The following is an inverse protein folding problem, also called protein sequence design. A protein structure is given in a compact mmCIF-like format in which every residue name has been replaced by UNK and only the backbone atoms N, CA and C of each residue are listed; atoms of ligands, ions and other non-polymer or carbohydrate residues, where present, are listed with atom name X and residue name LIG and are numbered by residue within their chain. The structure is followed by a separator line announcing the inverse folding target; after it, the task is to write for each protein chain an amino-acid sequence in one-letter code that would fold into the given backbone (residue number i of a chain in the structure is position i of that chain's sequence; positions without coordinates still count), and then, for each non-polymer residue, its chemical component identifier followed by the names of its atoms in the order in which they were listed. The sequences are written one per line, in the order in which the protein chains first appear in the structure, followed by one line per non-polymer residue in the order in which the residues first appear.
data_IF_091717748837
#
_entry.id   IF_091717748837
#
_cell.length_a   1.000
_cell.length_b   1.000
_cell.length_c   1.000
_cell.angle_alpha   90.00
_cell.angle_beta   90.00
_cell.angle_gamma   90.00
#
_symmetry.space_group_name_H-M   'P 1'
#
loop_
_entity.id
_entity.type
_entity.pdbx_description
1 polymer ?
#
# COMPACT_ATOMS: atom_id res chain seq x y z
N UNK A 1 1.77 -20.43 -27.75
CA UNK A 1 0.30 -20.96 -28.06
C UNK A 1 -0.65 -21.44 -26.89
N UNK A 2 -0.36 -21.04 -25.62
CA UNK A 2 -0.97 -21.21 -24.24
C UNK A 2 -1.08 -23.25 -24.16
N UNK A 3 -0.71 -24.07 -25.43
CA UNK A 3 -0.40 -25.75 -25.66
C UNK A 3 0.64 -25.86 -24.46
N UNK A 4 0.28 -27.13 -23.72
CA UNK A 4 1.15 -27.75 -22.90
C UNK A 4 2.08 -28.63 -24.46
N UNK A 5 3.57 -28.70 -24.54
CA UNK A 5 3.92 -29.16 -25.55
C UNK A 5 4.40 -30.57 -24.72
N UNK A 6 4.53 -32.01 -25.10
CA UNK A 6 4.86 -33.02 -24.46
C UNK A 6 6.04 -33.53 -25.60
N UNK A 7 6.40 -32.50 -25.79
CA UNK A 7 7.91 -32.94 -26.79
C UNK A 7 8.57 -32.16 -25.93
N UNK A 8 8.66 -30.81 -25.20
CA UNK A 8 9.66 -29.87 -24.83
C UNK A 8 9.96 -30.72 -23.33
N UNK A 9 10.90 -31.66 -23.35
CA UNK A 9 11.31 -32.49 -21.97
C UNK A 9 12.78 -31.90 -21.89
N UNK A 10 13.06 -30.42 -20.72
CA UNK A 10 14.26 -30.07 -20.50
C UNK A 10 15.38 -30.61 -19.93
N UNK A 11 16.13 -31.53 -20.36
CA UNK A 11 17.21 -32.04 -19.67
C UNK A 11 17.93 -31.21 -18.52
N UNK A 12 17.80 -31.88 -17.71
CA UNK A 12 18.05 -30.94 -16.50
C UNK A 12 19.96 -30.98 -16.78
N UNK A 13 20.84 -29.69 -16.00
CA UNK A 13 21.88 -29.75 -15.81
C UNK A 13 22.81 -31.60 -14.94
N UNK A 14 23.26 -32.16 -15.84
CA UNK A 14 23.90 -33.42 -15.32
C UNK A 14 24.50 -33.25 -13.79
N UNK A 15 24.88 -32.03 -13.55
CA UNK A 15 25.45 -31.90 -12.27
C UNK A 15 24.98 -30.43 -11.95
N UNK A 16 23.87 -30.26 -10.62
CA UNK A 16 23.66 -29.78 -10.65
C UNK A 16 24.57 -28.69 -9.23
N UNK A 17 24.17 -27.12 -9.33
CA UNK A 17 25.07 -26.07 -8.77
C UNK A 17 24.31 -25.07 -8.07
N UNK A 18 24.10 -24.55 -7.14
CA UNK A 18 23.16 -23.42 -6.16
C UNK A 18 23.76 -22.32 -6.94
N UNK A 19 22.65 -21.41 -8.07
CA UNK A 19 23.16 -20.36 -8.33
C UNK A 19 23.55 -19.45 -7.53
N UNK A 20 24.69 -18.35 -8.26
CA UNK A 20 25.08 -17.58 -7.33
C UNK A 20 24.25 -16.05 -7.32
N UNK A 21 24.18 -15.47 -6.48
CA UNK A 21 23.83 -14.35 -6.50
C UNK A 21 24.15 -12.99 -7.66
N UNK A 22 23.44 -12.71 -8.22
CA UNK A 22 24.06 -11.83 -9.15
C UNK A 22 24.57 -10.30 -8.54
N UNK A 23 25.74 -10.24 -8.91
CA UNK A 23 26.54 -9.07 -7.83
C UNK A 23 26.24 -7.32 -8.76
N UNK A 24 25.79 -6.43 -7.48
CA UNK A 24 25.71 -4.82 -7.65
C UNK A 24 24.04 -4.82 -7.27
N UNK A 25 23.90 -3.77 -7.24
CA UNK A 25 22.59 -3.59 -6.81
C UNK A 25 21.50 -3.29 -7.57
N UNK A 26 20.47 -3.73 -7.56
CA UNK A 26 19.49 -3.85 -9.01
C UNK A 26 18.28 -2.50 -8.40
N UNK A 27 18.36 -1.38 -9.10
CA UNK A 27 17.52 -0.13 -8.22
C UNK A 27 16.20 -0.72 -8.25
N UNK A 28 15.12 0.04 -7.94
CA UNK A 28 13.48 0.18 -7.93
C UNK A 28 13.51 1.15 -9.56
N UNK A 29 12.89 0.41 -10.38
CA UNK A 29 12.28 1.83 -11.64
C UNK A 29 11.45 2.84 -10.56
N UNK A 30 11.68 4.10 -11.35
CA UNK A 30 10.77 5.37 -11.30
C UNK A 30 9.36 4.60 -11.02
N UNK A 31 8.54 5.19 -10.22
CA UNK A 31 7.32 4.64 -10.36
C UNK A 31 6.10 6.16 -10.52
N UNK A 32 4.92 5.94 -11.13
CA UNK A 32 3.68 6.82 -11.28
C UNK A 32 3.04 7.48 -10.02
N UNK A 33 3.67 7.03 -8.84
CA UNK A 33 3.01 7.38 -7.81
C UNK A 33 2.99 8.73 -6.76
N UNK A 34 2.79 9.71 -6.35
CA UNK A 34 3.03 10.27 -5.46
C UNK A 34 1.80 11.01 -4.81
N UNK A 35 1.82 9.83 -3.74
CA UNK A 35 0.63 10.23 -2.67
C UNK A 35 1.07 10.53 -1.72
N UNK A 36 0.28 11.50 -1.10
CA UNK A 36 0.64 12.51 0.16
C UNK A 36 -1.00 12.11 1.25
N UNK A 37 -0.85 12.38 2.36
CA UNK A 37 -2.02 12.48 3.02
C UNK A 37 -1.66 13.62 4.23
N UNK A 38 -2.66 14.28 4.57
CA UNK A 38 -2.68 15.25 5.37
C UNK A 38 -3.69 14.67 6.02
N UNK A 39 -4.04 14.46 7.62
CA UNK A 39 -4.51 13.58 8.89
C UNK A 39 -4.47 15.06 10.33
N UNK A 40 -6.34 15.16 10.20
CA UNK A 40 -6.54 16.00 11.69
C UNK A 40 -7.25 15.03 12.65
N UNK A 41 -7.51 15.19 13.91
CA UNK A 41 -7.70 14.47 15.09
C UNK A 41 -8.16 15.88 15.92
N UNK A 42 -9.75 15.61 16.01
CA UNK A 42 -10.41 16.56 16.40
C UNK A 42 -11.76 16.25 16.87
N UNK A 43 -12.40 16.49 18.34
CA UNK A 43 -13.42 16.22 18.95
C UNK A 43 -14.50 14.77 18.56
N UNK A 44 -13.24 13.37 18.79
CA UNK A 44 -13.14 12.30 18.30
C UNK A 44 -13.26 11.90 17.16
N UNK A 45 -12.59 12.35 16.31
CA UNK A 45 -12.63 12.02 14.39
C UNK A 45 -11.04 12.07 14.27
N UNK A 46 -11.11 11.41 13.29
CA UNK A 46 -9.72 11.61 12.35
C UNK A 46 -10.20 11.80 11.44
N UNK A 47 -9.86 12.81 10.46
CA UNK A 47 -10.13 13.21 8.99
C UNK A 47 -8.90 12.86 8.21
N UNK A 48 -8.65 12.25 7.09
CA UNK A 48 -7.45 12.07 6.25
C UNK A 48 -8.41 12.46 5.07
N UNK A 49 -6.92 13.44 4.65
CA UNK A 49 -7.14 14.27 3.12
C UNK A 49 -6.02 13.84 2.69
N UNK A 50 -6.54 13.12 1.23
CA UNK A 50 -5.37 12.35 0.22
C UNK A 50 -4.99 13.62 -0.68
N UNK A 51 -3.82 13.89 -1.52
CA UNK A 51 -4.01 14.37 -2.80
C UNK A 51 -2.72 13.42 -3.57
N UNK A 52 -3.33 12.91 -4.57
CA UNK A 52 -2.31 12.55 -5.37
C UNK A 52 -1.97 13.37 -6.64
N UNK A 53 -0.71 13.67 -6.83
CA UNK A 53 -0.05 14.56 -7.44
C UNK A 53 0.68 13.15 -8.49
N UNK A 54 0.58 11.65 -8.50
CA UNK A 54 0.54 11.09 -9.61
C UNK A 54 0.47 10.77 -10.38
N UNK A 55 0.75 10.78 -11.94
CA UNK A 55 0.13 10.12 -13.23
C UNK A 55 -0.48 9.00 -13.03
N UNK A 56 -1.01 8.14 -12.24
CA UNK A 56 -1.32 7.07 -12.00
C UNK A 56 -2.48 6.80 -11.17
N UNK A 57 -3.20 6.53 -10.81
CA UNK A 57 -4.18 6.49 -9.79
C UNK A 57 -4.12 5.38 -8.77
N UNK A 58 -4.31 5.62 -7.61
CA UNK A 58 -3.56 5.16 -6.04
C UNK A 58 -4.61 4.01 -5.79
N UNK A 59 -4.71 3.01 -5.07
CA UNK A 59 -5.78 2.26 -4.41
C UNK A 59 -4.76 2.84 -2.84
N UNK A 60 -5.98 3.07 -1.78
CA UNK A 60 -5.46 3.03 -0.57
C UNK A 60 -6.60 2.46 0.59
N UNK A 61 -5.74 1.95 1.23
CA UNK A 61 -6.14 0.85 2.48
C UNK A 61 -6.37 1.20 3.93
N UNK A 62 -7.27 1.80 4.39
CA UNK A 62 -7.29 2.13 5.89
C UNK A 62 -7.14 0.84 6.80
N UNK A 63 -6.66 0.34 8.01
CA UNK A 63 -6.80 -0.68 8.45
C UNK A 63 -6.81 -0.38 9.74
N UNK A 64 -7.67 -0.88 10.82
CA UNK A 64 -7.47 -0.73 12.20
C UNK A 64 -8.63 -1.87 13.03
N UNK A 65 -8.12 -2.75 14.18
CA UNK A 65 -8.87 -3.15 14.81
C UNK A 65 -10.14 -2.68 16.06
N UNK A 66 -9.80 -1.05 15.81
CA UNK A 66 -10.27 -0.08 16.93
C UNK A 66 -11.72 0.37 16.22
N UNK A 67 -11.30 0.57 14.47
CA UNK A 67 -12.78 1.63 13.81
C UNK A 67 -13.79 -0.06 13.14
N UNK A 68 -14.78 0.46 13.55
CA UNK A 68 -15.67 -0.57 13.93
C UNK A 68 -15.98 -1.07 12.24
N UNK A 69 -15.82 -0.40 11.01
CA UNK A 69 -15.96 -0.87 9.93
C UNK A 69 -14.46 -1.09 8.92
N UNK A 70 -13.38 -1.00 9.58
CA UNK A 70 -12.29 -1.30 9.25
C UNK A 70 -12.07 -2.70 8.44
N UNK A 71 -11.67 -3.22 7.33
CA UNK A 71 -10.41 -1.77 6.38
C UNK A 71 -11.63 -0.96 5.71
N UNK A 72 -11.06 -0.29 5.58
CA UNK A 72 -11.96 0.48 4.25
C UNK A 72 -11.05 0.89 3.08
N UNK A 73 -11.56 0.79 1.98
CA UNK A 73 -11.08 0.64 1.09
C UNK A 73 -10.87 1.61 -0.10
N UNK A 74 -10.26 2.56 -0.55
CA UNK A 74 -10.19 3.73 -1.36
C UNK A 74 -9.55 3.48 -2.59
N UNK A 75 -10.28 4.16 -4.29
CA UNK A 75 -9.58 4.41 -4.93
C UNK A 75 -9.12 5.59 -5.70
N UNK A 76 -7.79 6.50 -5.70
CA UNK A 76 -8.09 7.93 -5.83
C UNK A 76 -7.43 8.02 -7.94
N UNK A 77 -7.87 8.62 -7.58
CA UNK A 77 -7.37 9.09 -9.32
C UNK A 77 -6.26 9.90 -9.54
N UNK A 78 -5.72 9.95 -10.53
CA UNK A 78 -4.68 10.32 -10.93
C UNK A 78 -4.95 11.66 -10.78
N UNK A 79 -3.67 12.53 -10.37
CA UNK A 79 -3.72 14.01 -9.86
C UNK A 79 -5.21 14.42 -9.36
N UNK A 80 -5.79 13.53 -8.35
CA UNK A 80 -7.16 13.97 -7.70
C UNK A 80 -7.01 13.56 -6.48
N UNK A 81 -8.24 14.30 -5.58
CA UNK A 81 -8.09 14.05 -3.79
C UNK A 81 -9.17 13.32 -3.65
N UNK A 82 -8.67 12.86 -2.31
CA UNK A 82 -10.17 12.40 -1.47
C UNK A 82 -10.15 12.44 -0.12
N UNK A 83 -11.15 12.57 0.21
CA UNK A 83 -11.10 12.91 1.76
C UNK A 83 -12.21 11.96 2.74
N UNK A 84 -11.84 11.46 3.78
CA UNK A 84 -12.61 10.33 4.64
C UNK A 84 -12.40 10.54 6.12
N UNK A 85 -13.01 9.93 6.63
CA UNK A 85 -13.33 10.42 8.01
C UNK A 85 -13.92 9.04 8.68
N UNK A 86 -13.10 8.94 10.19
CA UNK A 86 -13.94 7.81 11.10
C UNK A 86 -13.93 8.79 12.10
N UNK A 87 -15.05 7.91 13.01
CA UNK A 87 -15.18 8.32 14.56
C UNK A 87 -13.80 7.41 15.00
N UNK A 88 -13.17 7.68 16.32
CA UNK A 88 -12.21 7.28 17.34
C UNK A 88 -12.82 6.97 18.09
N UNK A 89 -12.63 5.97 19.39
CA UNK A 89 -12.70 5.42 20.55
C UNK A 89 -11.98 6.51 21.37
N UNK A 90 -12.00 5.69 22.56
CA UNK A 90 -10.85 6.31 23.61
C UNK A 90 -9.75 6.08 23.22
N UNK A 91 -9.04 5.41 22.55
CA UNK A 91 -7.66 4.74 22.31
C UNK A 91 -7.88 5.14 20.69
N UNK A 92 -7.02 5.11 19.54
CA UNK A 92 -6.96 4.57 17.96
C UNK A 92 -5.49 4.05 17.62
N UNK A 93 -5.72 3.06 16.93
CA UNK A 93 -4.46 2.77 15.88
C UNK A 93 -4.93 2.38 14.43
N UNK A 94 -4.90 3.73 13.83
CA UNK A 94 -4.86 3.27 12.26
C UNK A 94 -3.84 3.46 11.29
N UNK A 95 -3.62 2.79 10.37
CA UNK A 95 -2.55 1.68 9.75
C UNK A 95 -3.10 2.35 7.78
N UNK A 96 -2.73 3.45 7.61
CA UNK A 96 -2.55 3.59 5.98
C UNK A 96 -1.88 2.88 4.79
N UNK A 97 -2.15 2.28 4.26
CA UNK A 97 -1.21 1.70 3.42
C UNK A 97 -1.51 2.02 1.66
N UNK A 98 -0.72 2.16 0.91
CA UNK A 98 -0.64 2.33 -0.76
C UNK A 98 0.02 1.77 -1.40
N UNK A 99 0.27 1.71 -3.01
CA UNK A 99 1.01 1.44 -3.45
C UNK A 99 2.97 1.79 -3.35
N UNK A 100 3.54 1.16 -3.87
CA UNK A 100 5.22 1.18 -3.65
C UNK A 100 5.67 1.32 -2.13
N UNK A 101 4.79 0.44 -1.31
CA UNK A 101 5.07 0.62 0.34
C UNK A 101 4.95 1.83 0.87
N UNK A 102 3.82 2.62 0.29
CA UNK A 102 3.41 3.75 1.09
C UNK A 102 2.43 3.63 2.38
N UNK A 103 2.94 4.23 3.66
CA UNK A 103 2.29 3.92 4.88
C UNK A 103 2.29 4.84 5.98
N UNK A 104 0.76 5.09 6.55
CA UNK A 104 1.32 5.95 7.37
C UNK A 104 0.35 5.42 8.39
N UNK A 105 1.23 5.36 9.77
CA UNK A 105 0.32 4.93 11.12
C UNK A 105 0.01 6.43 12.34
N UNK A 106 -1.43 6.36 12.69
CA UNK A 106 -1.61 7.41 13.67
C UNK A 106 -2.24 6.69 14.61
N UNK A 107 -1.52 6.45 15.78
CA UNK A 107 -1.68 5.83 17.13
C UNK A 107 -1.99 6.73 17.82
N UNK A 108 -3.01 6.40 19.53
CA UNK A 108 -2.73 7.24 20.58
C UNK A 108 -4.17 7.36 21.34
N UNK A 109 -4.32 8.45 21.81
CA UNK A 109 -5.65 8.24 22.81
C UNK A 109 -6.27 9.52 22.81
N UNK A 110 -7.77 9.60 22.50
CA UNK A 110 -8.46 10.64 22.16
C UNK A 110 -8.86 12.14 23.42
N UNK A 111 -8.49 11.61 24.54
CA UNK A 111 -8.17 11.80 26.18
C UNK A 111 -7.03 13.12 25.57
N UNK A 112 -7.16 14.53 25.85
CA UNK A 112 -5.78 15.85 25.75
C UNK A 112 -5.20 14.92 27.33
#
# INVERSE_FOLDING_TARGET
DQQRHPSYVPTPPATNSMPSQEKGTRPSRPLGYALDVETKIDAGKLTARWANRGSLGAHVQVRSNLLPAAPYSYTIGAAASLDASWALGAEYDVHMHGPAGWYRRLAGTTAA
#
